data_IF_372647011793
#
_entry.id   IF_372647011793
#
_cell.length_a   1.000
_cell.length_b   1.000
_cell.length_c   1.000
_cell.angle_alpha   90.00
_cell.angle_beta   90.00
_cell.angle_gamma   90.00
#
_symmetry.space_group_name_H-M   'P 1'
#
loop_
_entity.id
_entity.type
_entity.pdbx_description
1 polymer ?
#
# COMPACT_ATOMS: atom_id res chain seq x y z
N UNK A 1 -11.12 -75.40 -36.92
CA UNK A 1 -9.58 -75.37 -36.38
C UNK A 1 -8.96 -74.81 -38.03
N UNK A 2 -8.39 -73.47 -37.75
CA UNK A 2 -7.28 -73.34 -38.72
C UNK A 2 -6.34 -71.80 -38.02
N UNK A 3 -5.14 -71.98 -37.51
CA UNK A 3 -4.40 -70.73 -36.83
C UNK A 3 -3.73 -70.00 -38.39
N UNK A 4 -3.06 -69.22 -37.97
CA UNK A 4 -2.60 -67.84 -38.85
C UNK A 4 -1.33 -68.29 -39.98
N UNK A 5 -1.21 -67.08 -40.88
CA UNK A 5 -0.10 -66.43 -42.09
C UNK A 5 0.64 -65.47 -41.30
N UNK A 6 1.61 -65.32 -41.33
CA UNK A 6 2.61 -64.53 -40.45
C UNK A 6 3.26 -63.60 -41.61
N UNK A 7 3.82 -62.43 -41.60
CA UNK A 7 4.48 -61.76 -41.54
C UNK A 7 4.99 -61.21 -43.42
N UNK A 8 5.19 -59.90 -43.35
CA UNK A 8 6.24 -58.72 -43.86
C UNK A 8 6.53 -57.78 -43.67
N UNK A 9 7.34 -57.44 -43.55
CA UNK A 9 8.17 -55.94 -43.31
C UNK A 9 8.51 -55.34 -44.27
N UNK A 10 8.02 -53.88 -43.93
CA UNK A 10 8.77 -53.00 -44.69
C UNK A 10 9.38 -51.47 -43.63
N UNK A 11 10.54 -51.58 -43.58
CA UNK A 11 11.65 -50.67 -43.02
C UNK A 11 11.60 -49.72 -44.14
N UNK A 12 11.19 -48.85 -44.11
CA UNK A 12 12.16 -47.58 -45.29
C UNK A 12 12.73 -46.40 -44.15
N UNK A 13 13.58 -45.65 -44.01
CA UNK A 13 14.32 -44.73 -43.61
C UNK A 13 14.18 -43.61 -43.99
N UNK A 14 14.64 -42.29 -43.40
CA UNK A 14 14.96 -41.04 -44.18
C UNK A 14 13.69 -40.07 -44.70
N UNK A 15 13.72 -38.80 -44.30
CA UNK A 15 14.87 -37.61 -44.19
C UNK A 15 14.11 -36.60 -42.98
N UNK A 16 15.15 -35.84 -42.53
CA UNK A 16 15.40 -35.23 -41.88
C UNK A 16 15.48 -33.76 -43.03
N UNK A 17 14.40 -32.75 -42.76
CA UNK A 17 14.30 -31.61 -42.92
C UNK A 17 13.75 -30.26 -42.55
N UNK A 18 14.29 -29.42 -42.31
CA UNK A 18 14.09 -28.18 -40.98
C UNK A 18 13.06 -27.54 -41.09
N UNK A 19 13.07 -26.93 -39.83
CA UNK A 19 11.73 -26.20 -39.11
C UNK A 19 12.21 -24.45 -40.44
N UNK A 20 11.23 -24.43 -40.79
CA UNK A 20 11.05 -23.25 -41.97
C UNK A 20 10.55 -22.12 -40.82
N UNK A 21 11.24 -21.43 -40.25
CA UNK A 21 10.46 -20.04 -39.67
C UNK A 21 9.12 -19.65 -40.44
N UNK A 22 8.10 -19.59 -39.62
CA UNK A 22 6.58 -19.69 -40.04
C UNK A 22 6.47 -18.35 -39.75
N UNK A 23 5.80 -17.01 -40.37
CA UNK A 23 5.75 -15.93 -39.89
C UNK A 23 4.53 -16.17 -39.21
N UNK A 24 4.61 -14.67 -38.51
CA UNK A 24 3.99 -14.19 -37.24
C UNK A 24 2.88 -13.66 -38.25
N UNK A 25 1.35 -13.72 -38.09
CA UNK A 25 0.52 -13.24 -38.23
C UNK A 25 -0.57 -12.86 -37.11
N UNK A 26 -0.93 -11.74 -36.97
CA UNK A 26 -1.59 -11.57 -35.47
C UNK A 26 -3.60 -11.34 -36.11
N UNK A 27 -3.72 -12.94 -35.90
CA UNK A 27 -5.19 -12.49 -36.24
C UNK A 27 -5.58 -12.23 -34.75
N UNK A 28 -6.25 -11.21 -34.09
CA UNK A 28 -6.73 -10.73 -33.22
C UNK A 28 -7.97 -11.89 -33.22
N UNK A 29 -8.46 -12.52 -33.36
CA UNK A 29 -9.99 -13.51 -33.31
C UNK A 29 -10.47 -13.34 -32.26
N UNK A 30 -11.03 -11.91 -32.15
CA UNK A 30 -12.09 -12.39 -30.81
C UNK A 30 -13.41 -13.07 -30.33
N UNK A 31 -12.77 -14.32 -29.94
CA UNK A 31 -14.15 -15.06 -29.85
C UNK A 31 -14.18 -14.80 -28.51
N UNK A 32 -15.19 -14.28 -27.83
CA UNK A 32 -15.71 -14.15 -26.55
C UNK A 32 -16.03 -15.84 -25.48
N UNK A 33 -15.25 -16.51 -25.65
CA UNK A 33 -15.16 -17.43 -25.07
C UNK A 33 -15.39 -17.47 -23.34
N UNK A 34 -15.94 -17.46 -22.76
CA UNK A 34 -16.25 -17.83 -20.94
C UNK A 34 -14.95 -18.19 -20.38
N UNK A 35 -14.32 -17.88 -19.85
CA UNK A 35 -13.25 -18.08 -19.22
C UNK A 35 -13.74 -19.33 -18.40
N UNK A 36 -13.43 -20.97 -19.00
CA UNK A 36 -13.38 -21.93 -18.24
C UNK A 36 -12.71 -21.97 -16.92
N UNK A 37 -12.89 -22.73 -16.01
CA UNK A 37 -12.21 -22.94 -15.10
C UNK A 37 -10.79 -23.49 -15.06
N UNK A 38 -9.98 -22.62 -15.01
CA UNK A 38 -8.67 -22.73 -14.98
C UNK A 38 -7.94 -21.66 -15.66
N UNK A 39 -8.54 -21.11 -17.27
CA UNK A 39 -7.48 -20.09 -17.69
C UNK A 39 -7.76 -19.06 -16.98
N UNK A 40 -6.92 -18.68 -16.15
CA UNK A 40 -6.31 -17.52 -15.52
C UNK A 40 -5.30 -16.83 -16.24
N UNK A 41 -6.30 -15.60 -16.79
CA UNK A 41 -5.07 -14.69 -17.96
C UNK A 41 -3.77 -14.08 -17.28
N UNK A 42 -3.00 -13.69 -17.99
CA UNK A 42 -1.64 -13.26 -18.01
C UNK A 42 -1.92 -11.98 -16.49
N UNK A 43 -3.28 -11.46 -17.10
CA UNK A 43 -2.84 -10.06 -16.34
C UNK A 43 -4.50 -10.31 -14.65
N UNK A 44 -4.47 -11.95 -14.51
CA UNK A 44 -5.02 -12.09 -13.07
C UNK A 44 -3.48 -12.69 -12.63
N UNK A 45 -3.42 -11.47 -12.01
CA UNK A 45 -2.36 -11.20 -10.74
C UNK A 45 -2.80 -12.07 -9.17
N UNK A 46 -1.46 -13.06 -9.24
CA UNK A 46 -2.12 -14.50 -8.26
C UNK A 46 -2.61 -13.82 -6.47
N UNK A 47 -2.85 -12.16 -6.81
CA UNK A 47 -3.46 -11.85 -4.98
C UNK A 47 -4.83 -12.25 -5.30
N UNK A 48 -5.34 -12.30 -6.21
CA UNK A 48 -7.05 -11.83 -6.60
C UNK A 48 -7.54 -12.86 -5.69
N UNK A 49 -7.10 -14.41 -5.52
CA UNK A 49 -7.95 -15.44 -5.08
C UNK A 49 -7.31 -15.88 -3.49
N UNK A 50 -6.67 -14.55 -2.75
CA UNK A 50 -6.16 -14.90 -1.23
C UNK A 50 -6.95 -13.30 -0.57
N UNK A 51 -8.15 -13.05 -1.20
CA UNK A 51 -8.86 -12.00 -0.70
C UNK A 51 -9.87 -12.79 -0.25
N UNK A 52 -10.41 -13.25 1.06
CA UNK A 52 -11.21 -13.74 1.99
C UNK A 52 -12.66 -13.26 1.74
N UNK A 53 -13.13 -12.23 0.91
CA UNK A 53 -14.49 -11.74 1.06
C UNK A 53 -14.67 -10.55 0.16
N UNK A 54 -15.54 -9.97 0.29
CA UNK A 54 -15.89 -8.85 -1.03
C UNK A 54 -14.77 -7.68 -0.07
N UNK A 55 -13.77 -6.71 -0.85
CA UNK A 55 -13.14 -5.83 -0.20
C UNK A 55 -14.17 -4.65 -0.62
N UNK A 56 -14.44 -3.80 0.89
CA UNK A 56 -14.79 -3.00 0.80
C UNK A 56 -14.33 -1.59 1.03
N UNK A 57 -14.76 -0.93 0.33
CA UNK A 57 -14.16 0.85 0.52
C UNK A 57 -13.86 1.26 1.71
N UNK A 58 -13.12 1.42 2.45
CA UNK A 58 -13.36 2.10 4.20
C UNK A 58 -12.88 3.56 3.49
N UNK A 59 -13.86 4.71 3.69
CA UNK A 59 -13.69 6.09 3.53
C UNK A 59 -13.06 6.65 4.79
N UNK A 60 -12.31 5.86 5.78
CA UNK A 60 -11.66 5.83 7.23
C UNK A 60 -9.91 5.70 6.35
N UNK A 61 -9.71 5.05 5.43
CA UNK A 61 -8.55 4.63 4.99
C UNK A 61 -8.38 5.65 3.92
N UNK A 62 -8.55 6.99 4.18
CA UNK A 62 -7.74 7.99 2.92
C UNK A 62 -8.29 9.43 3.93
N UNK A 63 -6.88 9.76 3.64
CA UNK A 63 -6.67 11.07 4.30
C UNK A 63 -7.28 12.11 4.29
N UNK A 64 -7.99 12.79 5.29
CA UNK A 64 -8.51 13.80 5.43
C UNK A 64 -7.72 15.31 4.88
N UNK A 65 -7.97 16.05 3.91
CA UNK A 65 -7.28 17.55 3.93
C UNK A 65 -7.28 18.69 5.11
N UNK A 66 -8.91 18.25 5.60
CA UNK A 66 -8.74 19.12 7.09
C UNK A 66 -8.07 18.52 8.04
N UNK A 67 -8.15 17.24 8.35
CA UNK A 67 -7.42 16.73 9.56
C UNK A 67 -5.92 16.84 9.28
N UNK A 68 -5.16 17.15 7.98
CA UNK A 68 -4.24 17.63 7.74
C UNK A 68 -3.80 18.93 8.17
N UNK A 69 -4.35 19.95 8.07
CA UNK A 69 -4.49 21.16 8.04
C UNK A 69 -4.28 21.78 9.62
N UNK A 70 -5.48 20.92 10.61
CA UNK A 70 -5.59 20.92 11.42
C UNK A 70 -4.05 20.66 12.44
N UNK A 71 -3.71 19.84 12.43
CA UNK A 71 -2.36 18.62 12.87
C UNK A 71 -1.65 19.94 12.15
N UNK A 72 -0.90 20.38 10.99
CA UNK A 72 -0.27 21.42 10.82
C UNK A 72 -0.36 22.95 11.78
N UNK A 73 -0.95 22.72 11.89
CA UNK A 73 -1.68 24.70 12.88
C UNK A 73 -1.00 24.13 14.00
N UNK A 74 -1.54 22.96 14.48
CA UNK A 74 -1.13 22.47 16.25
C UNK A 74 0.51 22.59 16.49
N UNK A 75 0.70 21.69 15.34
CA UNK A 75 2.30 21.48 14.93
C UNK A 75 2.92 23.07 15.21
N UNK A 76 2.64 23.35 14.21
CA UNK A 76 3.39 25.16 14.35
C UNK A 76 3.19 26.16 15.47
N UNK A 77 2.05 25.71 16.36
CA UNK A 77 2.38 26.29 17.75
C UNK A 77 2.75 25.60 19.06
N UNK A 78 3.17 24.72 18.58
CA UNK A 78 4.10 23.20 19.29
C UNK A 78 5.36 23.83 19.30
N UNK A 79 5.64 23.94 17.90
CA UNK A 79 7.00 24.85 17.08
C UNK A 79 7.37 25.72 17.74
N UNK A 80 6.24 26.58 18.14
CA UNK A 80 6.63 28.05 19.03
C UNK A 80 7.04 27.86 19.88
N UNK A 81 6.81 27.45 21.13
CA UNK A 81 6.56 26.98 22.09
C UNK A 81 7.97 26.13 22.67
N UNK A 82 7.91 24.88 21.62
CA UNK A 82 9.94 24.59 21.26
C UNK A 82 10.58 25.70 21.43
N UNK A 83 10.52 26.64 20.86
CA UNK A 83 11.61 27.95 20.31
C UNK A 83 11.93 28.49 21.50
N UNK A 84 10.50 28.69 22.54
CA UNK A 84 10.59 29.44 23.93
C UNK A 84 11.29 29.19 24.51
N UNK A 85 11.16 27.34 24.83
CA UNK A 85 11.67 26.41 25.51
C UNK A 85 13.09 26.29 25.53
N UNK A 86 13.54 26.62 24.20
CA UNK A 86 15.17 26.29 23.82
C UNK A 86 16.15 27.40 24.12
N UNK A 87 15.44 28.66 24.02
CA UNK A 87 16.02 30.27 23.61
C UNK A 87 16.15 30.41 25.32
N UNK A 88 14.97 30.17 26.37
CA UNK A 88 14.92 30.80 27.79
C UNK A 88 16.19 29.61 28.59
N UNK A 89 15.84 30.57 30.19
CA UNK A 89 16.52 29.41 30.39
C UNK A 89 15.72 28.78 31.67
N UNK A 90 15.77 27.29 31.93
CA UNK A 90 15.00 26.37 32.58
C UNK A 90 14.21 26.88 33.49
N UNK A 91 14.83 28.19 34.12
CA UNK A 91 14.03 28.68 35.71
C UNK A 91 13.54 29.60 35.30
N UNK A 92 12.85 30.46 33.91
CA UNK A 92 12.61 31.49 33.54
C UNK A 92 10.91 30.67 33.52
N UNK A 93 9.88 31.57 34.26
CA UNK A 93 9.01 31.77 34.75
C UNK A 93 7.96 31.56 33.42
N UNK A 94 8.19 31.61 32.41
CA UNK A 94 7.80 32.06 30.70
C UNK A 94 8.38 30.69 29.84
N UNK A 95 9.44 29.63 30.42
CA UNK A 95 9.64 28.22 29.71
C UNK A 95 8.63 27.26 30.48
N UNK A 96 8.43 27.97 32.28
CA UNK A 96 8.19 26.81 33.09
C UNK A 96 6.51 26.88 32.12
N UNK A 97 5.82 27.91 32.22
CA UNK A 97 4.56 27.87 31.27
C UNK A 97 4.64 27.69 29.97
N UNK A 98 5.67 27.74 29.06
CA UNK A 98 5.59 26.93 27.75
C UNK A 98 5.42 25.58 27.88
N UNK A 99 6.28 25.43 28.81
CA UNK A 99 6.52 23.84 28.74
C UNK A 99 4.96 23.24 29.41
N UNK A 100 4.42 23.60 30.41
CA UNK A 100 3.13 23.14 30.67
C UNK A 100 1.84 23.49 29.39
N UNK A 101 2.64 24.44 28.77
CA UNK A 101 1.07 24.37 27.60
C UNK A 101 1.51 23.83 26.54
N UNK A 102 2.95 23.53 25.97
CA UNK A 102 3.37 22.38 25.12
C UNK A 102 2.95 20.75 25.57
N UNK A 103 2.68 20.59 26.70
CA UNK A 103 2.55 18.91 27.30
C UNK A 103 0.65 19.00 27.11
N UNK A 104 0.33 20.58 27.74
CA UNK A 104 -1.21 19.92 27.48
C UNK A 104 -1.55 20.05 25.77
N UNK A 105 -1.12 20.59 24.85
CA UNK A 105 -1.23 20.65 23.76
C UNK A 105 -0.81 19.23 22.95
N UNK A 106 0.10 18.72 23.38
CA UNK A 106 0.32 17.46 22.66
C UNK A 106 -0.87 16.43 23.05
N UNK A 107 -0.57 16.26 24.59
CA UNK A 107 -1.76 15.65 24.96
C UNK A 107 -3.40 15.58 25.28
N UNK A 108 -3.43 16.90 24.39
CA UNK A 108 -4.99 17.00 24.24
C UNK A 108 -6.13 16.27 23.57
N UNK A 109 -6.38 15.87 23.86
CA UNK A 109 -7.69 14.83 23.27
C UNK A 109 -7.78 15.18 21.87
N UNK A 110 -8.02 16.32 21.08
CA UNK A 110 -8.22 16.19 19.92
C UNK A 110 -7.00 16.24 18.97
N UNK A 111 -5.65 16.24 19.54
CA UNK A 111 -4.23 15.55 19.19
C UNK A 111 -4.54 14.69 18.94
N UNK A 112 -4.98 13.80 19.70
CA UNK A 112 -4.91 12.32 19.71
C UNK A 112 -5.84 11.70 18.72
N UNK A 113 -7.03 12.22 18.81
CA UNK A 113 -8.21 12.03 18.03
C UNK A 113 -7.96 11.94 16.47
N UNK A 114 -6.98 12.90 16.37
CA UNK A 114 -6.58 13.47 14.60
C UNK A 114 -5.36 12.93 14.40
N UNK A 115 -4.52 12.04 15.03
CA UNK A 115 -3.69 11.08 14.83
C UNK A 115 -3.78 9.73 14.63
N UNK A 116 -5.10 9.18 15.32
CA UNK A 116 -5.86 7.45 15.36
C UNK A 116 -6.84 8.66 13.84
N UNK A 117 -7.26 9.55 13.52
CA UNK A 117 -7.97 9.45 12.45
C UNK A 117 -7.13 9.45 11.03
N UNK A 118 -5.66 9.84 11.62
CA UNK A 118 -4.46 9.98 10.41
C UNK A 118 -3.89 8.36 10.38
N UNK A 119 -3.60 7.72 10.98
CA UNK A 119 -3.42 6.22 11.45
C UNK A 119 -4.01 4.54 11.19
N UNK A 120 -3.80 4.26 10.57
CA UNK A 120 -4.59 2.64 10.67
C UNK A 120 -3.89 1.67 10.83
N UNK A 121 -4.05 1.04 11.70
CA UNK A 121 -3.05 -0.04 11.99
C UNK A 121 -1.80 0.54 12.82
N UNK A 122 -1.37 1.42 12.71
CA UNK A 122 -0.03 2.12 13.15
C UNK A 122 0.82 2.43 12.20
N UNK A 123 0.09 2.50 11.00
CA UNK A 123 0.67 2.90 9.47
C UNK A 123 -0.37 4.37 9.11
N UNK A 124 0.71 5.02 8.48
CA UNK A 124 -0.34 6.11 8.06
C UNK A 124 -1.41 5.98 6.57
N UNK A 125 -2.27 6.69 6.89
CA UNK A 125 -3.77 6.43 6.00
C UNK A 125 -3.28 6.65 4.37
N UNK A 126 -3.99 6.66 3.68
CA UNK A 126 -3.91 6.24 2.20
C UNK A 126 -3.72 8.02 1.59
N UNK A 127 -3.08 8.81 0.80
CA UNK A 127 -3.47 9.89 0.22
C UNK A 127 -2.07 10.91 1.11
N UNK A 128 -1.49 10.69 2.03
CA UNK A 128 -0.34 11.40 2.78
C UNK A 128 0.48 11.77 1.94
N UNK A 129 1.14 12.68 1.65
CA UNK A 129 2.14 13.05 1.06
C UNK A 129 3.72 12.61 1.57
N UNK A 130 4.98 12.19 2.06
CA UNK A 130 5.69 12.04 2.14
C UNK A 130 6.12 13.34 3.50
N UNK A 131 5.91 14.23 2.96
CA UNK A 131 6.42 15.74 4.53
C UNK A 131 5.20 15.08 5.39
N UNK A 132 3.52 15.12 4.84
CA UNK A 132 2.80 14.75 6.11
C UNK A 132 2.89 13.63 7.03
N UNK A 133 3.21 12.64 6.00
CA UNK A 133 4.04 11.15 6.81
C UNK A 133 4.74 11.58 8.01
N UNK A 134 5.90 12.46 7.43
CA UNK A 134 6.68 13.09 8.47
C UNK A 134 6.02 13.46 9.63
N UNK A 135 5.44 14.67 9.41
CA UNK A 135 4.63 15.58 10.46
C UNK A 135 3.84 14.29 11.67
N UNK A 136 2.87 13.68 10.68
CA UNK A 136 2.17 12.84 12.12
C UNK A 136 3.11 12.00 12.82
N UNK A 137 4.25 11.41 12.11
CA UNK A 137 5.50 10.58 12.98
C UNK A 137 6.09 11.38 13.82
N UNK A 138 6.34 12.62 13.67
CA UNK A 138 6.81 13.67 14.94
C UNK A 138 6.37 13.90 15.85
N UNK A 139 4.55 14.42 15.21
CA UNK A 139 3.90 14.92 16.34
C UNK A 139 3.45 13.32 17.41
N UNK A 140 3.49 12.09 16.93
CA UNK A 140 3.42 10.60 17.59
C UNK A 140 5.18 10.71 18.72
N UNK A 141 5.99 11.10 17.99
CA UNK A 141 6.75 11.03 18.90
C UNK A 141 7.17 12.11 19.86
N UNK A 142 6.63 13.08 19.74
CA UNK A 142 6.64 14.56 20.75
C UNK A 142 5.26 13.74 21.85
N UNK A 143 4.52 13.00 21.67
CA UNK A 143 3.31 12.85 22.94
C UNK A 143 3.71 11.84 23.52
N UNK A 144 5.13 10.81 22.69
CA UNK A 144 5.54 10.12 23.93
C UNK A 144 7.03 10.60 24.26
N UNK A 145 7.45 11.77 23.99
CA UNK A 145 8.83 12.04 24.75
C UNK A 145 8.19 13.54 25.85
N UNK A 146 6.98 13.24 26.12
CA UNK A 146 6.43 14.36 26.82
C UNK A 146 5.93 13.87 28.25
#
# INVERSE_FOLDING_TARGET
>A
MMLPSIRTAARRAARTTQPLARSYAPSITYSGGQASEGQGGFYGSGGARVAKGPVSWDTKAVASSEAISTLTGLMEEAFKLEEVIRTGDALDEKVIEAKGNLKKLMTGDEVTELLEGLEMGGEPVWGLSTKERHLVREAKEKIHAV
#
